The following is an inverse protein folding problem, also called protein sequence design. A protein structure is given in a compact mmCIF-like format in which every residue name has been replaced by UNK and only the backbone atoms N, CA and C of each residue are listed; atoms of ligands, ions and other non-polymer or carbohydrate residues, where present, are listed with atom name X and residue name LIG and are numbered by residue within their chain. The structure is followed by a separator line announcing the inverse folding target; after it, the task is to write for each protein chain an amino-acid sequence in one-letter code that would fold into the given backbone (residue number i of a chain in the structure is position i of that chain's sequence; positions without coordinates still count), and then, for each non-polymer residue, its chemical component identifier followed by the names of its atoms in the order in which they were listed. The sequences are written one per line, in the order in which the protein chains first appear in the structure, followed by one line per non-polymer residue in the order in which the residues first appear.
data_IF_879562497717
#
_entry.id   IF_879562497717
#
_cell.length_a   1.000
_cell.length_b   1.000
_cell.length_c   1.000
_cell.angle_alpha   90.00
_cell.angle_beta   90.00
_cell.angle_gamma   90.00
#
_symmetry.space_group_name_H-M   'P 1'
#
loop_
_entity.id
_entity.type
_entity.pdbx_description
1 polymer ?
#
# COMPACT_ATOMS: atom_id res chain seq x y z
N UNK A 1 -12.32 4.27 2.83
CA UNK A 1 -12.65 3.79 4.19
C UNK A 1 -11.34 3.55 4.58
N UNK A 2 -10.63 2.24 4.03
CA UNK A 2 -10.11 1.98 4.52
C UNK A 2 -8.51 2.69 5.12
N UNK A 3 -8.65 3.60 4.09
CA UNK A 3 -7.29 4.92 4.66
C UNK A 3 -7.43 5.59 5.79
N UNK A 4 -8.47 5.98 6.12
CA UNK A 4 -9.10 6.71 7.34
C UNK A 4 -8.91 5.74 8.34
N UNK A 5 -9.19 4.25 8.38
CA UNK A 5 -9.35 3.28 9.46
C UNK A 5 -7.74 3.12 9.53
N UNK A 6 -6.69 3.27 9.00
CA UNK A 6 -5.09 3.11 8.95
C UNK A 6 -4.85 4.35 9.65
N UNK A 7 -5.55 5.72 9.23
CA UNK A 7 -4.88 6.65 10.28
C UNK A 7 -5.61 7.08 11.50
N UNK A 8 -6.36 5.94 12.29
CA UNK A 8 -7.01 6.16 13.06
C UNK A 8 -6.35 4.71 13.61
N UNK A 9 -4.98 4.36 13.86
CA UNK A 9 -4.08 3.51 14.23
C UNK A 9 -4.74 1.39 13.90
N UNK A 10 -6.34 1.63 13.15
CA UNK A 10 -6.98 0.26 12.86
C UNK A 10 -6.26 -0.61 11.55
N UNK A 11 -5.22 -0.49 11.47
CA UNK A 11 -4.34 -1.40 10.66
C UNK A 11 -4.82 -2.58 9.62
N UNK A 12 -5.59 -3.44 10.85
CA UNK A 12 -5.94 -4.58 10.32
C UNK A 12 -7.26 -4.38 9.45
N UNK A 13 -8.25 -3.45 10.00
CA UNK A 13 -9.46 -3.02 9.51
C UNK A 13 -9.48 -2.50 8.14
N UNK A 14 -8.31 -1.42 8.24
CA UNK A 14 -7.59 -0.67 6.61
C UNK A 14 -7.53 -1.90 5.72
N UNK A 15 -6.35 -2.83 6.48
CA UNK A 15 -6.17 -3.97 4.89
C UNK A 15 -7.34 -4.45 4.49
N UNK A 16 -8.54 -5.07 5.11
CA UNK A 16 -9.63 -5.86 4.77
C UNK A 16 -10.26 -4.69 3.71
N UNK A 17 -10.41 -3.38 3.74
CA UNK A 17 -11.38 -2.62 2.95
C UNK A 17 -9.81 -2.20 1.95
N UNK A 18 -8.87 -1.90 2.11
CA UNK A 18 -7.80 -2.03 1.19
C UNK A 18 -7.91 -3.00 0.09
N UNK A 19 -7.74 -3.79 0.41
CA UNK A 19 -7.50 -5.00 -0.55
C UNK A 19 -8.78 -5.56 -1.18
N UNK A 20 -10.13 -5.03 -0.73
CA UNK A 20 -11.26 -5.45 -1.20
C UNK A 20 -11.26 -4.49 -2.61
N UNK A 21 -10.87 -3.04 -2.39
CA UNK A 21 -10.62 -1.28 -3.08
C UNK A 21 -9.76 -1.86 -4.34
N UNK A 22 -8.60 -2.55 -3.73
CA UNK A 22 -7.64 -2.93 -5.08
C UNK A 22 -8.10 -3.90 -5.72
N UNK A 23 -8.33 -5.34 -5.20
CA UNK A 23 -9.05 -6.14 -5.66
C UNK A 23 -9.98 -5.73 -7.17
N UNK A 24 -11.40 -4.38 -6.97
CA UNK A 24 -12.12 -4.04 -7.64
C UNK A 24 -11.43 -3.01 -8.18
N UNK A 25 -10.39 -2.16 -8.32
CA UNK A 25 -10.04 -1.04 -9.12
C UNK A 25 -8.13 -0.94 -8.54
N UNK A 26 -7.17 -2.18 -9.23
CA UNK A 26 -5.86 -1.93 -8.67
C UNK A 26 -5.16 -0.35 -9.69
N UNK A 27 -5.60 0.66 -8.74
CA UNK A 27 -4.82 1.83 -8.77
C UNK A 27 -3.60 2.09 -7.69
N UNK A 28 -2.73 2.91 -8.05
CA UNK A 28 -1.85 3.13 -7.79
C UNK A 28 -1.79 4.03 -6.62
N UNK A 29 -2.64 4.59 -6.38
CA UNK A 29 -2.74 5.20 -5.09
C UNK A 29 -3.30 4.19 -3.85
N UNK A 30 -4.40 3.31 -4.31
CA UNK A 30 -4.73 2.05 -3.50
C UNK A 30 -3.39 1.49 -3.39
N UNK A 31 -2.82 0.64 -4.12
CA UNK A 31 -2.12 0.17 -3.87
C UNK A 31 -1.01 0.78 -2.77
N UNK A 32 -0.74 1.91 -3.00
CA UNK A 32 0.23 2.72 -2.79
C UNK A 32 0.53 2.69 -0.80
N UNK A 33 -1.60 2.71 -0.54
CA UNK A 33 -2.07 2.73 1.01
C UNK A 33 -1.91 1.27 1.10
N UNK A 34 -2.37 0.27 0.57
CA UNK A 34 -2.41 -0.93 0.48
C UNK A 34 -1.03 -1.37 1.40
N UNK A 35 0.05 -1.39 0.29
CA UNK A 35 1.90 -1.31 0.91
C UNK A 35 2.09 -0.76 2.27
N UNK A 36 1.58 0.30 2.72
CA UNK A 36 2.16 1.12 3.45
C UNK A 36 1.61 0.35 4.89
N UNK A 37 -0.01 -0.18 4.30
CA UNK A 37 -0.68 -1.11 5.83
C UNK A 37 0.07 -2.29 5.88
N UNK A 38 0.39 -2.75 4.79
CA UNK A 38 1.21 -4.21 4.99
C UNK A 38 2.74 -3.70 5.53
N UNK A 39 3.04 -3.16 5.70
CA UNK A 39 4.11 -3.07 6.12
C UNK A 39 4.14 -2.56 7.76
N UNK A 40 3.10 -2.13 8.01
CA UNK A 40 2.95 -1.82 9.56
C UNK A 40 2.34 -2.74 10.05
N UNK A 41 1.99 -3.71 9.31
CA UNK A 41 1.27 -5.08 10.04
C UNK A 41 2.48 -5.99 9.96
N UNK A 42 3.78 -5.75 10.42
CA UNK A 42 4.78 -6.61 9.65
C UNK A 42 5.01 -7.70 8.79
N UNK A 43 3.72 -6.97 7.38
CA UNK A 43 3.87 -7.91 6.24
C UNK A 43 5.01 -7.39 4.97
N UNK A 44 6.28 -6.79 5.73
CA UNK A 44 6.91 -6.48 4.73
C UNK A 44 7.19 -7.19 3.52
N UNK A 45 7.63 -8.28 3.25
CA UNK A 45 7.52 -9.07 2.05
C UNK A 45 6.40 -8.65 0.57
N UNK A 46 5.36 -8.81 1.63
CA UNK A 46 4.06 -8.62 0.37
C UNK A 46 4.08 -7.09 0.27
N UNK A 47 4.19 -6.30 0.75
CA UNK A 47 4.47 -4.63 0.97
C UNK A 47 5.60 -4.25 -0.49
N UNK A 48 6.69 -5.02 -0.38
CA UNK A 48 8.08 -4.84 -1.43
C UNK A 48 7.36 -5.82 -2.35
N UNK A 49 6.60 -6.89 -2.50
CA UNK A 49 6.60 -7.59 -3.82
C UNK A 49 5.45 -6.42 -4.47
N UNK A 50 4.49 -6.84 -3.75
CA UNK A 50 2.99 -5.22 -4.24
C UNK A 50 4.26 -3.96 -4.93
N UNK A 51 4.93 -3.13 -4.14
CA UNK A 51 5.53 -2.13 -4.26
C UNK A 51 6.16 -2.60 -5.98
N UNK A 52 7.15 -3.38 -6.02
CA UNK A 52 7.93 -4.05 -6.97
C UNK A 52 6.98 -4.19 -8.38
N UNK A 53 6.04 -4.64 -8.52
CA UNK A 53 5.24 -4.81 -9.47
C UNK A 53 4.58 -3.73 -9.61
N UNK A 54 3.85 -2.76 -8.93
CA UNK A 54 3.77 -1.37 -9.61
C UNK A 54 4.39 -0.69 -10.07
N UNK A 55 5.74 -0.78 -9.49
CA UNK A 55 6.71 0.64 -9.76
C UNK A 55 7.56 -0.24 -11.14
N UNK A 56 7.73 -1.69 -11.56
CA UNK A 56 7.76 -2.00 -13.40
C UNK A 56 7.21 -1.44 -13.85
N UNK A 57 5.91 -1.04 -13.64
CA UNK A 57 4.61 -0.35 -14.49
C UNK A 57 4.94 1.20 -15.05
N UNK A 58 4.64 1.79 -13.38
CA UNK A 58 4.48 2.86 -13.35
C UNK A 58 5.90 3.69 -12.30
N UNK A 59 7.64 3.47 -12.77
CA UNK A 59 8.23 3.78 -11.66
C UNK A 59 8.33 5.58 -11.39
N UNK A 60 8.00 6.21 -12.23
CA UNK A 60 7.78 7.52 -11.61
C UNK A 60 6.28 7.96 -10.87
N UNK A 61 5.64 6.93 -10.18
CA UNK A 61 4.34 7.20 -9.82
C UNK A 61 4.44 7.93 -8.40
N UNK A 62 4.02 9.16 -8.03
CA UNK A 62 4.50 9.81 -6.98
C UNK A 62 3.77 9.03 -5.68
N UNK A 63 2.85 8.33 -6.22
CA UNK A 63 2.02 7.47 -4.64
C UNK A 63 2.88 6.49 -4.69
N UNK A 64 3.58 5.86 -5.49
CA UNK A 64 4.18 4.60 -5.24
C UNK A 64 5.52 5.20 -4.79
N UNK A 65 6.06 5.95 -5.22
CA UNK A 65 7.78 6.25 -4.25
C UNK A 65 7.34 7.46 -2.95
N UNK A 66 6.38 7.85 -2.54
CA UNK A 66 6.21 8.16 -1.53
C UNK A 66 5.70 7.03 -0.71
N UNK A 67 5.16 5.65 -0.75
CA UNK A 67 5.13 4.63 -0.08
C UNK A 67 6.41 3.95 -0.04
N UNK A 68 7.25 3.61 -0.61
CA UNK A 68 8.50 3.59 -0.90
C UNK A 68 9.39 3.94 -0.08
N UNK A 69 9.56 5.42 0.39
CA UNK A 69 10.22 5.76 1.09
C UNK A 69 9.35 5.90 2.58
N UNK A 70 8.38 5.93 2.68
CA UNK A 70 7.53 5.63 3.86
C UNK A 70 7.66 4.13 4.57
N UNK A 71 8.00 3.15 4.07
CA UNK A 71 8.28 1.79 4.40
C UNK A 71 10.24 1.45 4.50
N UNK A 72 10.85 2.76 3.82
CA UNK A 72 12.48 2.39 3.80
C UNK A 72 12.71 1.53 2.47
N UNK A 73 11.99 1.65 1.55
CA UNK A 73 12.27 1.06 0.39
C UNK A 73 13.25 1.85 -0.19
N UNK A 74 13.31 3.04 -0.32
CA UNK A 74 14.12 4.08 -1.06
C UNK A 74 15.16 4.45 0.01
#
# INVERSE_FOLDING_TARGET
MGWVLFKLDRAKEALLFLQRAYAAYPDTEVAAHLIRVLDRLERRDEALDLLEKHLQITPDNYHLLDAAKQIGAL
#
